data_IF_839690941972
#
_entry.id   IF_839690941972
#
_cell.length_a   1.000
_cell.length_b   1.000
_cell.length_c   1.000
_cell.angle_alpha   90.00
_cell.angle_beta   90.00
_cell.angle_gamma   90.00
#
_symmetry.space_group_name_H-M   'P 1'
#
loop_
_entity.id
_entity.type
_entity.pdbx_description
1 polymer ?
#
# COMPACT_ATOMS: atom_id res chain seq x y z
N UNK A 1 64.00 -0.29 49.36
CA UNK A 1 62.42 0.87 49.47
C UNK A 1 61.82 1.22 47.89
N UNK A 2 62.57 0.87 46.73
CA UNK A 2 62.31 1.04 45.03
C UNK A 2 61.10 -0.26 44.67
N UNK A 3 61.27 -1.31 45.34
CA UNK A 3 60.05 -2.42 44.88
C UNK A 3 58.73 -2.43 45.61
N UNK A 4 58.45 -1.16 46.64
CA UNK A 4 57.44 -0.73 47.36
C UNK A 4 56.32 -0.42 46.89
N UNK A 5 57.78 1.15 46.25
CA UNK A 5 56.91 2.41 45.55
C UNK A 5 56.44 1.70 44.39
N UNK A 6 57.47 0.77 43.93
CA UNK A 6 56.61 0.24 42.09
C UNK A 6 55.79 -0.84 42.06
N UNK A 7 55.47 -1.63 43.47
CA UNK A 7 54.27 -2.63 43.84
C UNK A 7 53.24 -1.65 44.20
N UNK A 8 52.80 -0.17 44.45
CA UNK A 8 51.59 0.42 44.88
C UNK A 8 51.65 1.49 43.43
N UNK A 9 52.62 2.12 43.17
CA UNK A 9 52.16 2.75 41.28
C UNK A 9 51.76 1.33 40.69
N UNK A 10 51.61 0.48 40.44
CA UNK A 10 51.58 -0.89 39.60
C UNK A 10 50.15 -1.41 40.59
N UNK A 11 49.82 -1.14 41.13
CA UNK A 11 48.62 -1.73 42.11
C UNK A 11 47.48 -0.66 41.82
N UNK A 12 48.14 0.89 41.99
CA UNK A 12 47.32 1.88 41.73
C UNK A 12 46.96 1.69 39.91
N UNK A 13 47.90 1.65 39.40
CA UNK A 13 47.62 2.10 37.94
C UNK A 13 46.46 0.31 37.30
N UNK A 14 46.50 -0.68 38.06
CA UNK A 14 45.72 -1.71 37.65
C UNK A 14 44.05 -1.37 38.30
N UNK A 15 44.39 -0.93 39.55
CA UNK A 15 43.05 -0.56 39.97
C UNK A 15 42.09 0.75 39.00
N UNK A 16 42.90 1.24 38.31
CA UNK A 16 42.79 2.55 38.16
C UNK A 16 42.29 1.61 36.48
N UNK A 17 42.82 1.22 35.85
CA UNK A 17 42.19 0.23 34.46
C UNK A 17 40.96 -0.44 34.44
N UNK A 18 41.28 -1.05 36.00
CA UNK A 18 39.70 -1.36 36.40
C UNK A 18 38.59 -1.07 36.71
N UNK A 19 38.63 -0.12 36.69
CA UNK A 19 37.42 0.90 37.00
C UNK A 19 36.75 1.51 35.99
N UNK A 20 38.27 1.45 34.46
CA UNK A 20 37.90 1.41 32.95
C UNK A 20 36.89 1.18 32.00
N UNK A 21 36.68 -0.57 33.01
CA UNK A 21 35.33 -0.79 32.23
C UNK A 21 34.17 -1.16 32.78
N UNK A 22 34.27 -0.83 33.79
CA UNK A 22 32.92 -0.55 34.67
C UNK A 22 31.58 0.08 33.94
N UNK A 23 31.86 0.92 32.62
CA UNK A 23 31.15 1.33 32.15
C UNK A 23 30.54 0.48 30.83
N UNK A 24 29.84 -0.60 31.00
CA UNK A 24 28.91 -0.71 29.82
C UNK A 24 27.87 -0.17 30.03
N UNK A 25 27.84 1.51 29.01
CA UNK A 25 27.09 1.92 28.45
C UNK A 25 26.31 1.04 27.50
N UNK A 26 25.13 0.73 27.97
CA UNK A 26 23.78 0.16 27.69
C UNK A 26 23.69 1.44 26.65
N UNK A 27 24.04 0.12 25.18
CA UNK A 27 23.63 0.68 24.30
C UNK A 27 22.44 0.25 24.38
N UNK A 28 21.50 1.24 24.48
CA UNK A 28 20.26 1.62 24.33
C UNK A 28 19.74 1.95 22.96
N UNK A 29 19.69 0.52 22.71
CA UNK A 29 18.43 0.73 21.24
C UNK A 29 17.84 1.98 21.27
N UNK A 30 17.54 2.09 20.53
CA UNK A 30 16.75 3.62 19.57
C UNK A 30 15.18 2.94 20.28
N UNK A 31 14.63 3.13 21.14
CA UNK A 31 12.93 2.51 20.88
C UNK A 31 12.96 2.00 19.13
N UNK A 32 12.81 0.49 19.11
CA UNK A 32 12.47 0.04 17.54
C UNK A 32 11.56 0.89 17.19
N UNK A 33 11.62 1.89 15.95
CA UNK A 33 10.80 2.50 15.38
C UNK A 33 10.27 1.69 14.70
N UNK A 34 9.43 1.06 15.17
CA UNK A 34 9.01 0.12 14.03
C UNK A 34 8.54 1.16 13.25
N UNK A 35 9.04 0.90 11.93
CA UNK A 35 8.65 1.95 10.76
C UNK A 35 7.59 1.24 10.47
N UNK A 36 6.70 0.85 10.38
CA UNK A 36 5.43 0.79 9.47
C UNK A 36 5.01 2.04 8.72
N UNK A 37 5.69 2.20 7.66
CA UNK A 37 5.26 3.19 6.64
C UNK A 37 4.04 2.17 6.44
N UNK A 38 2.94 3.14 6.83
CA UNK A 38 1.67 3.05 6.54
C UNK A 38 1.34 3.01 4.90
N UNK A 39 1.26 2.53 3.73
CA UNK A 39 1.09 2.78 2.49
C UNK A 39 0.26 3.17 2.69
N UNK A 40 -0.41 4.14 2.35
CA UNK A 40 -1.72 4.86 1.62
C UNK A 40 -1.70 4.42 0.25
N UNK A 41 -2.48 3.53 -0.36
CA UNK A 41 -2.57 2.65 -1.20
C UNK A 41 -4.21 3.29 -1.97
N UNK A 42 -3.91 4.17 -2.50
CA UNK A 42 -4.89 5.29 -3.20
C UNK A 42 -5.01 4.30 -4.44
N UNK A 43 -6.47 3.20 -4.56
CA UNK A 43 -7.06 3.11 -5.94
C UNK A 43 -7.44 3.84 -6.83
N UNK A 44 -6.68 3.51 -8.00
CA UNK A 44 -7.03 4.38 -9.16
C UNK A 44 -7.22 3.29 -10.43
N UNK A 45 -7.97 4.21 -11.04
CA UNK A 45 -8.16 2.89 -12.62
C UNK A 45 -6.72 3.56 -13.05
N UNK A 46 -6.13 1.97 -13.68
CA UNK A 46 -4.78 1.59 -14.74
C UNK A 46 -5.40 1.64 -16.34
N UNK A 47 -6.20 1.07 -16.71
CA UNK A 47 -6.46 1.07 -17.91
C UNK A 47 -8.33 0.79 -18.26
N UNK A 48 -9.09 1.34 -19.09
CA UNK A 48 -9.99 1.16 -19.47
C UNK A 48 -10.45 0.75 -20.60
N UNK A 49 -10.88 -0.72 -21.60
CA UNK A 49 -10.28 -1.18 -23.14
C UNK A 49 -12.10 -1.79 -22.97
N UNK A 50 -12.26 -1.51 -24.06
CA UNK A 50 -13.87 -1.62 -25.33
C UNK A 50 -13.70 -2.87 -25.71
N UNK A 51 -13.89 -3.91 -25.50
CA UNK A 51 -13.87 -5.23 -25.81
C UNK A 51 -14.76 -5.50 -26.89
N UNK A 52 -15.87 -5.37 -26.69
CA UNK A 52 -16.80 -5.19 -28.01
C UNK A 52 -17.64 -4.24 -27.79
N UNK A 53 -19.10 -4.19 -28.40
CA UNK A 53 -20.08 -3.57 -28.02
C UNK A 53 -20.78 -3.75 -26.96
N UNK A 54 -20.77 -4.83 -26.12
CA UNK A 54 -21.24 -4.82 -25.14
C UNK A 54 -20.78 -4.98 -23.88
N UNK A 55 -19.19 -5.21 -23.69
CA UNK A 55 -18.00 -5.58 -22.99
C UNK A 55 -16.81 -4.27 -22.97
N UNK A 56 -17.07 -3.79 -21.36
CA UNK A 56 -15.81 -3.29 -21.13
C UNK A 56 -15.15 -3.74 -19.88
N UNK A 57 -13.70 -3.86 -20.20
CA UNK A 57 -12.66 -4.39 -19.12
C UNK A 57 -11.95 -3.18 -18.39
N UNK A 58 -11.98 -2.98 -17.14
CA UNK A 58 -11.33 -2.38 -16.43
C UNK A 58 -10.11 -3.09 -15.75
N UNK A 59 -9.21 -2.35 -15.46
CA UNK A 59 -8.22 -2.75 -14.65
C UNK A 59 -7.69 -1.79 -13.72
N UNK A 60 -8.06 -2.05 -12.63
CA UNK A 60 -7.01 -1.25 -11.24
C UNK A 60 -6.31 -1.10 -10.85
N UNK A 61 -5.84 0.07 -9.92
CA UNK A 61 -4.00 -0.20 -9.60
C UNK A 61 -3.56 -1.23 -8.43
N UNK A 62 -4.68 -1.61 -7.59
CA UNK A 62 -4.94 -2.42 -7.00
C UNK A 62 -6.05 -3.82 -6.28
N UNK A 63 -5.62 -4.85 -6.21
CA UNK A 63 -6.75 -5.40 -5.79
C UNK A 63 -7.71 -4.83 -4.92
N UNK A 64 -8.71 -4.97 -5.69
CA UNK A 64 -10.18 -4.39 -5.43
C UNK A 64 -11.23 -5.28 -4.53
N UNK A 65 -11.53 -4.55 -3.42
CA UNK A 65 -12.90 -5.79 -2.58
C UNK A 65 -13.95 -6.29 -3.56
N UNK A 66 -14.28 -7.33 -3.68
CA UNK A 66 -15.49 -7.70 -4.44
C UNK A 66 -17.04 -7.41 -4.22
N UNK A 67 -17.15 -6.71 -3.04
CA UNK A 67 -18.41 -6.28 -2.15
C UNK A 67 -18.89 -5.15 -2.98
N UNK A 68 -17.50 -4.33 -2.96
CA UNK A 68 -18.15 -2.59 -3.91
C UNK A 68 -17.60 -2.65 -5.51
N UNK A 69 -16.86 -3.91 -5.89
CA UNK A 69 -16.07 -4.16 -7.35
C UNK A 69 -17.45 -4.63 -8.10
N UNK A 70 -18.13 -5.55 -7.78
CA UNK A 70 -19.17 -6.05 -8.24
C UNK A 70 -21.05 -5.49 -8.03
N UNK A 71 -20.80 -4.23 -7.52
CA UNK A 71 -21.94 -3.21 -7.31
C UNK A 71 -22.12 -2.23 -8.31
N UNK A 72 -23.38 -2.56 -8.87
CA UNK A 72 -23.47 -1.88 -9.87
C UNK A 72 -24.05 -0.15 -9.67
N UNK A 73 -24.15 0.10 -8.42
CA UNK A 73 -24.39 1.21 -7.94
C UNK A 73 -23.38 2.04 -8.26
N UNK A 74 -22.00 1.55 -7.98
CA UNK A 74 -20.79 2.10 -8.11
C UNK A 74 -19.86 2.58 -9.24
N UNK A 75 -21.08 1.97 -10.35
CA UNK A 75 -20.71 2.44 -11.86
C UNK A 75 -21.81 3.44 -12.76
N UNK A 76 -21.21 4.10 -13.49
CA UNK A 76 -22.61 5.10 -14.00
C UNK A 76 -21.64 5.08 -15.48
N UNK A 77 -22.35 4.77 -16.57
CA UNK A 77 -21.84 4.94 -18.03
C UNK A 77 -22.75 6.29 -18.75
N UNK A 78 -22.35 7.35 -19.26
CA UNK A 78 -22.59 8.25 -19.85
C UNK A 78 -22.11 8.18 -21.38
N UNK A 79 -23.43 8.29 -22.19
CA UNK A 79 -22.94 8.80 -23.71
C UNK A 79 -22.85 10.28 -23.81
N UNK A 80 -22.48 11.03 -24.89
CA UNK A 80 -22.37 12.13 -25.03
C UNK A 80 -23.72 12.95 -25.10
N UNK A 81 -24.27 13.45 -24.98
CA UNK A 81 -25.30 14.17 -24.69
C UNK A 81 -26.25 13.88 -22.85
N UNK A 82 -25.66 13.19 -22.44
CA UNK A 82 -25.87 12.66 -21.10
C UNK A 82 -26.61 11.37 -20.84
N UNK A 83 -27.23 10.86 -21.85
CA UNK A 83 -28.16 9.28 -22.02
C UNK A 83 -27.01 8.57 -20.82
N UNK A 84 -28.07 8.09 -20.02
CA UNK A 84 -27.22 6.79 -19.29
C UNK A 84 -27.09 5.48 -20.37
N UNK A 85 -26.17 5.04 -20.28
CA UNK A 85 -25.74 3.91 -20.95
C UNK A 85 -25.75 2.17 -19.38
N UNK A 86 -26.99 1.98 -19.85
CA UNK A 86 -27.42 0.59 -18.58
C UNK A 86 -25.85 -0.14 -18.42
N UNK A 87 -25.89 -0.57 -17.85
CA UNK A 87 -24.90 -1.67 -16.93
C UNK A 87 -25.82 -3.09 -16.65
N UNK A 88 -25.63 -4.08 -17.28
CA UNK A 88 -26.70 -5.30 -17.40
C UNK A 88 -25.76 -6.21 -15.93
N UNK A 89 -24.73 -6.69 -16.03
CA UNK A 89 -23.99 -7.08 -14.89
C UNK A 89 -22.86 -6.97 -15.16
N UNK A 90 -21.59 -7.43 -14.11
CA UNK A 90 -20.18 -7.10 -13.46
C UNK A 90 -19.53 -8.69 -13.69
N UNK A 91 -18.43 -8.68 -14.19
CA UNK A 91 -17.70 -10.12 -13.69
C UNK A 91 -16.81 -10.00 -12.98
N UNK A 92 -16.52 -10.89 -11.76
CA UNK A 92 -14.89 -10.36 -11.27
C UNK A 92 -13.89 -11.40 -12.27
N UNK A 93 -12.99 -10.83 -12.72
CA UNK A 93 -11.87 -11.95 -13.44
C UNK A 93 -10.86 -11.82 -12.67
N UNK A 94 -10.52 -10.67 -11.99
CA UNK A 94 -9.23 -10.91 -10.77
C UNK A 94 -9.35 -10.10 -10.05
N UNK A 95 -8.60 -9.66 -8.83
CA UNK A 95 -8.92 -8.91 -7.62
C UNK A 95 -8.66 -7.68 -8.09
N UNK A 96 -7.87 -7.17 -9.27
CA UNK A 96 -8.00 -6.22 -9.99
C UNK A 96 -8.46 -5.48 -11.30
N UNK A 97 -9.14 -7.04 -11.89
CA UNK A 97 -9.87 -6.72 -12.91
C UNK A 97 -11.03 -7.06 -13.19
N UNK A 98 -12.28 -6.18 -13.52
CA UNK A 98 -13.46 -6.47 -13.79
C UNK A 98 -13.85 -5.91 -15.00
N UNK A 99 -14.92 -6.88 -15.73
CA UNK A 99 -15.56 -6.56 -17.51
C UNK A 99 -17.11 -6.19 -16.46
N UNK A 100 -16.85 -5.09 -17.33
CA UNK A 100 -18.81 -4.60 -17.24
C UNK A 100 -19.72 -5.10 -18.52
N UNK A 101 -20.77 -5.75 -18.57
CA UNK A 101 -21.83 -5.68 -19.54
C UNK A 101 -22.37 -5.10 -19.62
N UNK A 102 -22.58 -4.26 -20.39
CA UNK A 102 -23.50 -2.95 -20.82
C UNK A 102 -24.40 -3.87 -22.02
N UNK A 103 -25.83 -2.94 -22.07
CA UNK A 103 -25.97 -2.72 -23.34
C UNK A 103 -25.63 -2.08 -24.35
N UNK A 104 -25.95 -2.90 -25.92
CA UNK A 104 -25.15 -2.06 -27.07
C UNK A 104 -24.23 -0.43 -27.01
N UNK A 105 -23.14 -0.17 -27.10
CA UNK A 105 -22.57 0.68 -27.18
C UNK A 105 -23.10 1.24 -28.68
N UNK A 106 -22.90 2.53 -28.94
CA UNK A 106 -23.19 3.11 -30.00
C UNK A 106 -21.12 3.88 -30.38
N UNK A 107 -21.47 4.27 -31.88
CA UNK A 107 -20.10 4.78 -32.12
C UNK A 107 -20.23 6.27 -31.51
N UNK A 108 -19.81 6.10 -30.28
CA UNK A 108 -19.71 8.00 -29.70
C UNK A 108 -19.06 8.10 -28.47
N UNK A 109 -18.65 9.15 -27.94
CA UNK A 109 -17.64 9.16 -26.71
C UNK A 109 -18.94 8.86 -25.01
N UNK A 110 -17.97 8.33 -24.66
CA UNK A 110 -18.85 8.04 -23.31
C UNK A 110 -17.60 8.43 -21.91
N UNK A 111 -18.34 8.53 -20.82
CA UNK A 111 -18.01 8.79 -19.38
C UNK A 111 -18.24 8.17 -18.41
N UNK A 112 -16.79 7.19 -18.47
CA UNK A 112 -17.40 6.54 -17.19
C UNK A 112 -17.28 6.79 -15.43
N UNK A 113 -17.52 6.93 -14.63
CA UNK A 113 -17.50 7.37 -13.52
C UNK A 113 -17.64 6.03 -11.88
N UNK A 114 -16.63 5.79 -12.15
CA UNK A 114 -16.85 4.70 -10.45
C UNK A 114 -16.59 5.10 -9.24
N UNK A 115 -17.03 4.79 -8.42
CA UNK A 115 -17.34 5.34 -6.95
C UNK A 115 -17.00 4.33 -5.95
N UNK A 116 -16.91 4.66 -4.84
CA UNK A 116 -16.76 3.86 -3.21
C UNK A 116 -15.96 2.74 -3.57
N UNK A 117 -14.89 2.47 -4.05
CA UNK A 117 -13.83 1.34 -4.49
C UNK A 117 -13.29 0.87 -3.09
N UNK A 118 -13.27 -0.30 -2.45
CA UNK A 118 -12.52 -0.48 -1.66
C UNK A 118 -11.24 -1.35 -1.64
N UNK A 119 -10.40 -1.40 -0.72
CA UNK A 119 -8.90 -1.91 -0.97
C UNK A 119 -9.55 -3.72 -0.82
N UNK A 120 -8.88 -4.81 -1.12
CA UNK A 120 -9.04 -5.84 -0.29
C UNK A 120 -8.37 -6.30 0.82
#
# INVERSE_FOLDING_TARGET
MYNVIKNITLLLFTLLLLVLFLTCAKVGTPPGRSYETEREIKITIGSVEVIDRTHLVITFSSAISPDTALDIKNYSIYAEGGTVLKIEDIIDNRKDVVTLITEPMEEVNYRLTITNMKDE
#
